data_IF_957814434377
#
_entry.id   IF_957814434377
#
_cell.length_a   1.000
_cell.length_b   1.000
_cell.length_c   1.000
_cell.angle_alpha   90.00
_cell.angle_beta   90.00
_cell.angle_gamma   90.00
#
_symmetry.space_group_name_H-M   'P 1'
#
loop_
_entity.id
_entity.type
_entity.pdbx_description
1 polymer ?
#
# COMPACT_ATOMS: atom_id res chain seq x y z
N UNK A 1 -9.21 -11.52 -21.36
CA UNK A 1 -8.90 -10.46 -20.44
C UNK A 1 -7.41 -11.15 -19.61
N UNK A 2 -6.48 -10.18 -20.05
CA UNK A 2 -4.97 -10.20 -19.67
C UNK A 2 -5.27 -10.29 -17.86
N UNK A 3 -4.11 -11.69 -17.65
CA UNK A 3 -4.63 -11.76 -16.19
C UNK A 3 -3.73 -10.59 -15.21
N UNK A 4 -4.62 -9.79 -14.91
CA UNK A 4 -4.22 -9.02 -13.52
C UNK A 4 -3.43 -9.20 -12.75
N UNK A 5 -2.49 -9.39 -12.43
CA UNK A 5 -1.69 -9.89 -10.83
C UNK A 5 -1.87 -9.14 -9.79
N UNK A 6 -3.62 -8.36 -9.11
CA UNK A 6 -3.21 -7.72 -8.11
C UNK A 6 -2.92 -8.43 -6.83
N UNK A 7 -2.18 -7.93 -6.57
CA UNK A 7 -1.15 -8.86 -5.05
C UNK A 7 -2.51 -8.44 -4.11
N UNK A 8 -2.72 -9.47 -3.27
CA UNK A 8 -3.78 -9.34 -1.61
C UNK A 8 -2.55 -8.93 -0.77
N UNK A 9 -1.80 -8.69 -0.47
CA UNK A 9 -0.40 -8.39 0.66
C UNK A 9 0.72 -7.91 0.15
N UNK A 10 1.07 -7.03 0.74
CA UNK A 10 2.33 -6.19 0.40
C UNK A 10 3.52 -6.91 0.07
N UNK A 11 3.39 -7.77 0.81
CA UNK A 11 4.59 -9.22 0.56
C UNK A 11 4.51 -9.60 -0.84
N UNK A 12 3.41 -9.88 -1.72
CA UNK A 12 3.58 -10.39 -3.11
C UNK A 12 3.59 -9.47 -3.69
N UNK A 13 3.38 -7.86 -3.64
CA UNK A 13 3.40 -6.73 -4.38
C UNK A 13 4.88 -6.30 -4.25
N UNK A 14 5.16 -6.80 -3.23
CA UNK A 14 7.53 -6.40 -3.58
C UNK A 14 7.99 -8.05 -4.43
N UNK A 15 7.58 -8.74 -4.44
CA UNK A 15 7.36 -9.64 -5.60
C UNK A 15 7.49 -9.42 -7.41
N UNK A 16 6.76 -8.39 -7.53
CA UNK A 16 6.93 -7.56 -8.86
C UNK A 16 7.73 -6.22 -8.57
N UNK A 17 8.27 -5.98 -9.41
CA UNK A 17 9.23 -4.88 -9.83
C UNK A 17 7.72 -3.37 -10.22
N UNK A 18 6.59 -4.17 -10.41
CA UNK A 18 5.63 -2.95 -10.85
C UNK A 18 5.13 -2.04 -9.60
N UNK A 19 4.61 -3.21 -8.89
CA UNK A 19 4.06 -3.04 -7.91
C UNK A 19 4.83 -2.94 -6.61
N UNK A 20 6.35 -2.94 -6.83
CA UNK A 20 7.30 -2.53 -6.27
C UNK A 20 7.75 -1.23 -6.12
N UNK A 21 7.54 -0.55 -6.85
CA UNK A 21 7.74 1.00 -7.34
C UNK A 21 6.51 1.84 -7.15
N UNK A 22 5.05 1.04 -7.39
CA UNK A 22 3.85 2.11 -6.80
C UNK A 22 4.42 1.80 -4.85
N UNK A 23 4.40 1.04 -4.23
CA UNK A 23 4.77 1.02 -2.94
C UNK A 23 5.45 1.60 -2.35
N UNK A 24 6.86 1.81 -3.18
CA UNK A 24 7.48 2.48 -2.69
C UNK A 24 7.71 4.28 -2.76
N UNK A 25 7.23 4.53 -3.98
CA UNK A 25 6.28 5.76 -4.52
C UNK A 25 5.76 6.19 -3.16
N UNK A 26 4.46 5.71 -2.47
CA UNK A 26 3.69 5.42 -1.03
C UNK A 26 4.80 5.95 -0.05
N UNK A 27 5.18 4.80 0.51
CA UNK A 27 6.28 5.20 1.21
C UNK A 27 6.88 5.84 1.46
N UNK A 28 7.63 6.71 0.29
CA UNK A 28 8.17 8.40 0.18
C UNK A 28 7.13 9.02 0.21
N UNK A 29 6.19 8.94 -0.10
CA UNK A 29 4.81 10.01 -0.16
C UNK A 29 4.88 10.05 1.57
N UNK A 30 4.62 9.06 2.33
CA UNK A 30 4.10 8.82 3.68
C UNK A 30 5.37 9.22 4.43
N UNK A 31 6.43 9.04 4.24
CA UNK A 31 8.01 9.72 4.82
C UNK A 31 7.92 11.34 4.89
N UNK A 32 7.65 11.93 3.20
CA UNK A 32 7.67 13.31 3.12
C UNK A 32 6.45 13.87 3.84
N UNK A 33 5.28 13.20 4.30
CA UNK A 33 4.19 14.03 5.19
C UNK A 33 5.03 14.03 6.45
N UNK A 34 5.51 14.12 6.61
CA UNK A 34 6.20 13.99 8.05
C UNK A 34 5.38 13.49 9.50
N UNK A 35 4.22 13.00 8.85
CA UNK A 35 3.56 12.18 10.17
C UNK A 35 3.73 10.87 10.42
N UNK A 36 4.46 10.03 9.99
CA UNK A 36 4.75 8.72 9.99
C UNK A 36 6.71 8.97 10.19
N UNK A 37 6.98 8.11 11.55
CA UNK A 37 8.23 7.83 12.15
C UNK A 37 7.99 6.00 11.90
N UNK A 38 8.99 5.65 11.93
CA UNK A 38 9.10 3.99 11.83
C UNK A 38 9.44 4.32 13.48
N UNK A 39 8.69 3.72 14.50
CA UNK A 39 8.97 3.41 14.99
C UNK A 39 8.65 2.57 16.05
N UNK A 40 9.48 1.70 16.45
CA UNK A 40 9.12 0.20 17.43
C UNK A 40 8.67 0.46 18.41
N UNK A 41 7.24 -0.75 18.26
CA UNK A 41 5.80 -0.79 18.87
C UNK A 41 6.53 -0.16 19.95
N UNK A 42 5.79 0.42 21.07
CA UNK A 42 6.18 0.54 22.47
C UNK A 42 4.77 -0.04 23.07
N UNK A 43 5.57 -0.79 24.01
CA UNK A 43 4.82 -1.81 24.86
C UNK A 43 3.73 -1.89 24.99
N UNK A 44 3.02 -0.58 25.37
CA UNK A 44 1.82 -0.36 25.93
C UNK A 44 1.35 0.26 24.67
N UNK A 45 1.32 0.03 23.69
CA UNK A 45 0.51 0.72 22.50
C UNK A 45 0.01 0.02 21.38
N UNK A 46 -0.93 -0.22 21.09
CA UNK A 46 -1.84 -1.30 19.96
C UNK A 46 -0.95 -0.88 18.98
N UNK A 47 -0.31 -1.30 17.78
CA UNK A 47 -0.06 -1.13 16.55
C UNK A 47 -1.51 -0.72 16.00
N UNK A 48 -1.42 0.84 15.47
CA UNK A 48 -2.33 0.68 14.21
C UNK A 48 -2.23 0.56 13.61
N UNK A 49 -3.37 -0.55 12.60
CA UNK A 49 -3.55 -1.39 12.05
C UNK A 49 -3.37 -1.33 10.33
N UNK A 50 -2.08 -1.26 9.65
CA UNK A 50 -2.01 -0.88 8.25
C UNK A 50 -2.43 -1.45 7.26
N UNK A 51 -3.19 -0.99 6.24
CA UNK A 51 -4.08 -2.30 5.20
C UNK A 51 -3.35 -1.55 4.20
N UNK A 52 -2.67 -2.64 3.47
CA UNK A 52 -2.16 -1.71 1.93
C UNK A 52 -3.82 -2.43 0.76
N UNK A 53 -3.87 -1.60 -0.29
CA UNK A 53 -5.03 -1.34 -0.67
C UNK A 53 -4.48 -0.82 -2.24
N UNK A 54 -4.37 -2.50 -3.19
CA UNK A 54 -4.05 -2.67 -4.15
C UNK A 54 -5.07 -2.02 -5.62
N UNK A 55 -4.70 -1.30 -6.37
CA UNK A 55 -5.50 -0.56 -7.11
C UNK A 55 -5.20 -0.84 -8.50
N UNK A 56 -5.47 -1.52 -9.45
CA UNK A 56 -5.20 -1.60 -11.00
C UNK A 56 -6.07 -0.81 -12.07
N UNK A 57 -5.50 0.41 -12.04
CA UNK A 57 -6.71 1.48 -13.51
C UNK A 57 -6.15 0.83 -14.62
N UNK A 58 -7.50 0.20 -15.03
CA UNK A 58 -7.42 -0.39 -16.69
C UNK A 58 -8.37 0.67 -17.65
N UNK A 59 -8.08 0.36 -18.65
CA UNK A 59 -7.90 1.59 -20.08
C UNK A 59 -9.65 0.98 -20.36
N UNK A 60 -10.24 1.72 -21.52
CA UNK A 60 -11.47 1.14 -22.07
C UNK A 60 -11.03 -0.16 -23.04
N UNK A 61 -10.10 0.11 -23.58
CA UNK A 61 -8.97 -1.15 -24.06
C UNK A 61 -8.88 -2.20 -23.88
N UNK A 62 -9.10 -2.05 -21.76
CA UNK A 62 -8.60 -3.50 -21.26
C UNK A 62 -7.56 -3.52 -20.82
N UNK A 63 -6.54 -2.92 -21.30
CA UNK A 63 -5.14 -2.79 -21.22
C UNK A 63 -4.93 -2.37 -19.61
N UNK A 64 -3.93 -2.20 -18.96
CA UNK A 64 -3.32 -1.33 -17.67
C UNK A 64 -3.27 -0.17 -18.04
N UNK A 65 -3.56 0.65 -17.26
CA UNK A 65 -3.14 2.08 -17.66
C UNK A 65 -2.41 2.34 -16.27
N UNK A 66 -2.26 2.28 -15.12
CA UNK A 66 -1.86 2.54 -14.21
C UNK A 66 -1.55 1.23 -12.90
N UNK A 67 -0.82 0.98 -11.94
CA UNK A 67 -1.17 0.20 -10.58
C UNK A 67 -0.32 1.32 -9.40
N UNK A 68 -1.30 1.81 -8.95
CA UNK A 68 -1.65 2.35 -7.56
C UNK A 68 -1.08 1.50 -6.62
N UNK A 69 -0.69 1.72 -5.52
CA UNK A 69 -1.13 1.13 -4.12
C UNK A 69 -1.18 2.50 -3.22
N UNK A 70 -2.42 2.32 -2.22
CA UNK A 70 -2.57 3.17 -1.24
C UNK A 70 -2.49 2.42 0.06
N UNK A 71 -1.81 2.98 1.07
CA UNK A 71 -1.50 2.46 2.35
C UNK A 71 -2.94 3.49 3.00
N UNK A 72 -3.61 2.57 4.09
CA UNK A 72 -4.68 3.14 5.00
C UNK A 72 -3.81 2.90 6.22
N UNK A 73 -4.42 3.55 7.40
CA UNK A 73 -4.18 4.00 8.92
C UNK A 73 -5.96 3.05 9.35
N UNK A 74 -5.82 2.03 9.85
CA UNK A 74 -7.11 1.60 10.57
C UNK A 74 -6.93 1.94 11.92
N UNK A 75 -7.29 3.70 12.09
CA UNK A 75 -7.23 4.13 13.66
C UNK A 75 -7.89 3.08 14.61
N UNK A 76 -7.42 2.71 15.31
CA UNK A 76 -8.22 1.63 16.26
C UNK A 76 -8.39 2.80 17.67
N UNK A 77 -9.37 3.84 17.26
CA UNK A 77 -10.03 4.28 18.60
C UNK A 77 -11.04 3.64 19.38
N UNK A 78 -9.99 2.63 20.48
CA UNK A 78 -11.44 2.55 21.31
C UNK A 78 -12.13 3.12 21.61
N UNK A 79 -13.51 2.62 21.66
CA UNK A 79 -14.38 2.60 22.42
C UNK A 79 -14.73 2.59 23.82
#
# INVERSE_FOLDING_TARGET
ISDLFVPGTIQEALGDPNWKLAVKEEMDALRKNNTWSITDLPHDKRAVGCKWVFTVKCKADGNVERYKASKFQLDTTSI
#
